data_IF_007275645747
#
_entry.id   IF_007275645747
#
_cell.length_a   1.000
_cell.length_b   1.000
_cell.length_c   1.000
_cell.angle_alpha   90.00
_cell.angle_beta   90.00
_cell.angle_gamma   90.00
#
_symmetry.space_group_name_H-M   'P 1'
#
loop_
_entity.id
_entity.type
_entity.pdbx_description
1 polymer ?
#
# COMPACT_ATOMS: atom_id res chain seq x y z
N UNK A 1 -42.80 18.39 -84.79
CA UNK A 1 -42.51 20.66 -84.45
C UNK A 1 -43.57 20.47 -83.59
N UNK A 2 -43.57 20.93 -82.44
CA UNK A 2 -42.16 21.71 -81.75
C UNK A 2 -41.61 21.17 -79.90
N UNK A 3 -41.03 20.63 -79.94
CA UNK A 3 -40.21 20.58 -78.20
C UNK A 3 -38.73 21.56 -77.99
N UNK A 4 -39.21 22.76 -79.09
CA UNK A 4 -38.02 23.52 -78.73
C UNK A 4 -38.39 24.93 -78.52
N UNK A 5 -39.81 25.46 -78.06
CA UNK A 5 -39.99 27.11 -77.74
C UNK A 5 -40.36 26.71 -76.14
N UNK A 6 -40.81 25.55 -75.64
CA UNK A 6 -40.12 25.73 -74.04
C UNK A 6 -39.29 25.82 -72.89
N UNK A 7 -37.79 25.72 -74.41
CA UNK A 7 -36.61 26.16 -73.61
C UNK A 7 -36.12 27.25 -73.78
N UNK A 8 -36.99 28.37 -74.53
CA UNK A 8 -36.67 29.43 -75.03
C UNK A 8 -36.54 30.97 -74.27
N UNK A 9 -38.48 30.29 -73.99
CA UNK A 9 -38.79 31.00 -73.07
C UNK A 9 -38.21 31.10 -71.50
N UNK A 10 -37.67 30.30 -71.11
CA UNK A 10 -36.68 30.53 -69.77
C UNK A 10 -35.59 31.25 -69.93
N UNK A 11 -35.01 31.28 -70.95
CA UNK A 11 -33.73 31.92 -71.38
C UNK A 11 -33.30 33.10 -71.26
N UNK A 12 -34.31 34.21 -71.10
CA UNK A 12 -34.28 35.47 -70.72
C UNK A 12 -34.24 36.70 -69.63
N UNK A 13 -34.76 36.24 -68.95
CA UNK A 13 -35.45 36.19 -67.49
C UNK A 13 -33.65 35.95 -66.17
N UNK A 14 -33.04 35.33 -66.44
CA UNK A 14 -32.24 34.82 -65.54
C UNK A 14 -30.61 35.30 -65.34
N UNK A 15 -30.24 35.93 -66.32
CA UNK A 15 -29.15 36.71 -65.98
C UNK A 15 -28.34 37.44 -64.63
N UNK A 16 -29.03 37.52 -63.98
CA UNK A 16 -28.29 38.80 -62.75
C UNK A 16 -29.45 38.15 -61.59
N UNK A 17 -30.63 37.50 -61.64
CA UNK A 17 -31.31 37.23 -60.40
C UNK A 17 -31.00 35.93 -60.23
N UNK A 18 -31.06 34.99 -61.46
CA UNK A 18 -30.32 33.53 -61.14
C UNK A 18 -28.75 33.87 -60.67
N UNK A 19 -27.93 34.31 -60.94
CA UNK A 19 -26.52 34.69 -60.19
C UNK A 19 -26.16 35.08 -58.78
N UNK A 20 -27.31 35.75 -58.43
CA UNK A 20 -27.24 36.53 -57.62
C UNK A 20 -28.28 35.35 -56.27
N UNK A 21 -28.96 34.91 -56.78
CA UNK A 21 -30.02 33.34 -56.50
C UNK A 21 -29.21 32.66 -56.15
N UNK A 22 -28.20 31.97 -57.30
CA UNK A 22 -27.15 31.13 -56.74
C UNK A 22 -25.98 31.60 -56.20
N UNK A 23 -25.92 33.38 -55.49
CA UNK A 23 -24.94 33.12 -54.63
C UNK A 23 -25.32 33.08 -53.03
N UNK A 24 -26.81 33.20 -53.07
CA UNK A 24 -27.42 33.63 -51.63
C UNK A 24 -27.20 31.99 -51.53
N UNK A 25 -27.72 31.11 -52.01
CA UNK A 25 -27.97 29.16 -52.22
C UNK A 25 -26.52 28.99 -52.22
N UNK A 26 -25.39 29.07 -52.51
CA UNK A 26 -24.13 29.02 -52.00
C UNK A 26 -23.43 29.85 -50.57
N UNK A 27 -23.83 30.84 -50.44
CA UNK A 27 -23.78 31.51 -48.70
C UNK A 27 -24.23 30.93 -47.87
N UNK A 28 -25.77 29.91 -47.92
CA UNK A 28 -26.61 29.79 -47.38
C UNK A 28 -25.85 28.36 -46.60
N UNK A 29 -25.87 27.33 -48.06
CA UNK A 29 -25.01 25.83 -47.74
C UNK A 29 -23.38 26.62 -47.65
N UNK A 30 -22.64 27.28 -47.49
CA UNK A 30 -21.61 27.60 -46.74
C UNK A 30 -21.75 27.93 -45.24
N UNK A 31 -22.72 28.94 -45.14
CA UNK A 31 -23.16 29.05 -43.48
C UNK A 31 -23.68 27.44 -43.09
N UNK A 32 -24.18 26.67 -43.75
CA UNK A 32 -24.93 25.36 -43.17
C UNK A 32 -23.74 24.38 -42.90
N UNK A 33 -22.63 24.06 -44.04
CA UNK A 33 -21.21 23.37 -43.70
C UNK A 33 -20.65 24.07 -42.41
N UNK A 34 -20.53 25.36 -42.79
CA UNK A 34 -19.42 25.83 -41.08
C UNK A 34 -20.33 25.75 -40.41
N UNK A 35 -21.92 25.62 -39.82
CA UNK A 35 -22.26 25.24 -38.74
C UNK A 35 -21.99 23.69 -38.29
N UNK A 36 -22.06 22.66 -39.58
CA UNK A 36 -21.99 21.44 -39.22
C UNK A 36 -20.44 21.04 -38.78
N UNK A 37 -19.54 21.73 -39.84
CA UNK A 37 -18.09 21.53 -39.43
C UNK A 37 -18.02 21.43 -37.94
N UNK A 38 -18.69 23.14 -37.10
CA UNK A 38 -18.53 23.49 -35.76
C UNK A 38 -18.91 22.50 -34.97
N UNK A 39 -20.22 21.34 -35.31
CA UNK A 39 -20.59 20.96 -34.51
C UNK A 39 -19.75 19.64 -34.68
N UNK A 40 -18.98 19.18 -35.65
CA UNK A 40 -18.44 17.98 -35.53
C UNK A 40 -17.25 18.30 -35.40
N UNK A 41 -16.38 19.12 -34.70
CA UNK A 41 -15.35 20.09 -34.03
C UNK A 41 -15.52 19.75 -32.79
N UNK A 42 -16.81 20.37 -32.41
CA UNK A 42 -17.25 20.24 -31.11
C UNK A 42 -17.40 18.73 -30.09
N UNK A 43 -18.01 17.99 -30.86
CA UNK A 43 -18.18 16.62 -30.59
C UNK A 43 -16.48 15.82 -30.66
N UNK A 44 -15.58 16.23 -32.07
CA UNK A 44 -14.38 15.43 -31.80
C UNK A 44 -13.77 16.03 -30.46
N UNK A 45 -13.94 17.28 -29.72
CA UNK A 45 -13.45 17.89 -28.74
C UNK A 45 -14.03 17.11 -27.78
N UNK A 46 -15.38 17.08 -27.21
CA UNK A 46 -15.55 16.40 -26.23
C UNK A 46 -15.43 15.06 -26.62
N UNK A 47 -15.00 14.16 -27.05
CA UNK A 47 -15.06 12.99 -27.73
C UNK A 47 -13.16 12.73 -26.96
N UNK A 48 -12.42 13.73 -27.12
CA UNK A 48 -11.35 13.28 -26.87
C UNK A 48 -10.93 14.03 -25.26
N UNK A 49 -11.69 14.71 -24.85
CA UNK A 49 -11.89 15.18 -23.44
C UNK A 49 -12.60 14.37 -22.44
N UNK A 50 -13.23 13.34 -23.18
CA UNK A 50 -14.12 12.01 -22.37
C UNK A 50 -12.67 10.73 -22.35
N UNK A 51 -12.07 10.64 -23.65
CA UNK A 51 -10.98 9.76 -23.28
C UNK A 51 -10.28 10.45 -22.62
N UNK A 52 -9.77 11.00 -22.65
CA UNK A 52 -8.52 11.89 -21.64
C UNK A 52 -9.16 11.75 -20.19
N UNK A 53 -10.23 11.70 -19.66
CA UNK A 53 -10.72 11.60 -18.27
C UNK A 53 -10.79 10.24 -18.27
N UNK A 54 -11.47 9.08 -19.26
CA UNK A 54 -11.11 7.64 -19.40
C UNK A 54 -10.02 6.95 -18.46
N UNK A 55 -8.95 7.49 -19.72
CA UNK A 55 -7.43 6.79 -19.58
C UNK A 55 -7.13 7.60 -17.93
N UNK A 56 -7.37 8.99 -17.56
CA UNK A 56 -6.88 9.24 -16.24
C UNK A 56 -7.47 8.12 -15.09
N UNK A 57 -8.77 7.51 -15.17
CA UNK A 57 -9.31 7.27 -14.61
C UNK A 57 -9.07 5.86 -14.18
N UNK A 58 -8.97 5.29 -15.22
CA UNK A 58 -7.89 3.91 -15.39
C UNK A 58 -6.74 3.82 -15.07
N UNK A 59 -5.92 4.92 -14.85
CA UNK A 59 -4.84 4.85 -14.42
C UNK A 59 -4.55 5.65 -13.03
N UNK A 60 -5.79 6.02 -12.32
CA UNK A 60 -6.12 6.19 -11.15
C UNK A 60 -6.60 5.01 -10.42
N UNK A 61 -7.17 3.68 -11.14
CA UNK A 61 -7.28 2.41 -10.57
C UNK A 61 -5.74 1.94 -10.44
N UNK A 62 -4.93 1.89 -11.28
CA UNK A 62 -4.15 0.86 -11.42
C UNK A 62 -2.95 1.09 -10.74
N UNK A 63 -2.90 2.78 -9.95
CA UNK A 63 -2.26 3.46 -9.09
C UNK A 63 -2.77 3.01 -7.57
N UNK A 64 -4.31 2.57 -7.42
CA UNK A 64 -4.59 2.51 -6.50
C UNK A 64 -4.66 1.00 -6.04
N UNK A 65 -4.75 0.15 -6.78
CA UNK A 65 -4.25 -1.66 -7.18
C UNK A 65 -3.23 -1.82 -6.12
N UNK A 66 -2.17 -0.96 -6.99
CA UNK A 66 -0.77 -0.45 -6.78
C UNK A 66 -0.58 -0.58 -5.21
N UNK A 67 -0.99 0.33 -4.74
CA UNK A 67 -1.21 1.01 -3.35
C UNK A 67 -1.60 -0.15 -3.06
N UNK A 68 -2.64 -0.69 -3.10
CA UNK A 68 -3.72 -1.91 -2.38
C UNK A 68 -2.44 -3.01 -1.90
N UNK A 69 -1.61 -3.75 -3.06
CA UNK A 69 -0.86 -5.19 -3.19
C UNK A 69 -0.02 -4.45 -2.27
N UNK A 70 0.79 -3.12 -2.31
CA UNK A 70 2.16 -2.65 -1.55
C UNK A 70 1.65 -2.58 -0.06
N UNK A 71 0.78 -2.33 0.45
CA UNK A 71 0.14 -2.38 1.45
C UNK A 71 -0.33 -3.63 2.17
N UNK A 72 -0.91 -4.63 1.57
CA UNK A 72 -0.82 -5.97 1.59
C UNK A 72 0.33 -6.30 2.24
N UNK A 73 1.15 -6.57 1.07
CA UNK A 73 2.65 -6.69 1.40
C UNK A 73 3.56 -6.43 2.75
N UNK A 74 3.32 -5.09 2.64
CA UNK A 74 3.84 -4.50 3.66
C UNK A 74 3.23 -4.84 5.59
N UNK A 75 2.05 -4.79 5.49
CA UNK A 75 1.35 -5.38 6.48
C UNK A 75 1.82 -7.02 6.94
N UNK A 76 1.95 -7.29 6.00
CA UNK A 76 2.18 -9.38 5.98
C UNK A 76 3.66 -9.14 6.41
N UNK A 77 4.13 -8.30 6.28
CA UNK A 77 5.56 -8.92 6.04
C UNK A 77 6.29 -8.23 7.65
N UNK A 78 5.72 -7.12 7.81
CA UNK A 78 5.27 -6.57 9.35
C UNK A 78 4.70 -7.95 10.57
N UNK A 79 3.92 -8.42 10.49
CA UNK A 79 3.37 -8.97 11.45
C UNK A 79 3.54 -10.49 10.86
N UNK A 80 4.54 -10.95 10.11
CA UNK A 80 5.30 -12.27 10.04
C UNK A 80 6.12 -12.14 11.29
N UNK A 81 7.72 -10.46 11.02
CA UNK A 81 8.69 -10.34 11.84
C UNK A 81 7.90 -10.38 13.14
N UNK A 82 6.99 -9.54 13.65
CA UNK A 82 6.41 -9.44 15.14
C UNK A 82 6.11 -10.70 16.08
N UNK A 83 5.46 -11.94 15.17
CA UNK A 83 5.35 -13.31 15.35
C UNK A 83 6.27 -13.92 15.59
N UNK A 84 7.61 -13.47 14.59
CA UNK A 84 8.66 -14.08 14.88
C UNK A 84 9.32 -13.82 16.48
N UNK A 85 9.31 -12.60 16.61
CA UNK A 85 9.76 -12.18 18.06
C UNK A 85 8.78 -12.83 19.08
N UNK A 86 7.42 -13.12 19.09
CA UNK A 86 6.46 -13.83 19.99
C UNK A 86 6.55 -15.31 19.93
N UNK A 87 7.14 -15.80 18.53
CA UNK A 87 7.22 -17.48 19.05
C UNK A 87 8.70 -17.69 19.95
N UNK A 88 9.85 -16.82 19.20
CA UNK A 88 11.18 -16.58 20.11
C UNK A 88 10.64 -15.98 21.32
N UNK A 89 9.72 -15.53 22.10
CA UNK A 89 9.54 -15.41 23.51
C UNK A 89 8.77 -16.54 23.96
N UNK A 90 7.94 -17.47 23.76
CA UNK A 90 7.27 -18.64 23.62
C UNK A 90 8.40 -19.60 23.97
N UNK A 91 9.25 -19.48 22.88
CA UNK A 91 10.22 -20.66 22.99
C UNK A 91 11.34 -20.62 24.72
N UNK A 92 11.78 -19.47 24.58
CA UNK A 92 12.64 -19.17 25.71
C UNK A 92 12.10 -18.87 26.81
N UNK A 93 10.92 -18.55 27.20
CA UNK A 93 9.71 -18.39 27.95
C UNK A 93 9.61 -19.88 28.42
N UNK A 94 9.57 -21.25 27.94
CA UNK A 94 8.66 -22.39 28.63
C UNK A 94 9.76 -23.01 28.26
N UNK A 95 10.81 -23.64 27.78
CA UNK A 95 11.91 -24.24 27.57
C UNK A 95 12.80 -24.28 29.06
N UNK A 96 13.46 -25.81 29.44
CA UNK A 96 13.79 -25.26 30.75
C UNK A 96 15.02 -25.04 30.86
N UNK A 97 16.45 -24.12 31.43
CA UNK A 97 17.63 -23.64 31.11
C UNK A 97 18.91 -24.61 30.56
N UNK A 98 18.52 -25.74 31.00
CA UNK A 98 19.40 -27.30 30.45
C UNK A 98 18.93 -27.07 28.79
N UNK A 99 18.02 -27.09 28.69
CA UNK A 99 17.70 -27.22 27.05
C UNK A 99 18.24 -26.45 25.83
N UNK A 100 18.43 -25.17 26.31
CA UNK A 100 18.93 -24.16 25.54
C UNK A 100 20.22 -24.26 25.03
N UNK A 101 21.16 -24.74 26.21
CA UNK A 101 22.77 -24.46 26.27
C UNK A 101 23.65 -26.15 26.56
N UNK A 102 22.95 -26.70 26.82
CA UNK A 102 23.41 -27.82 27.28
C UNK A 102 23.80 -27.88 28.86
N UNK A 103 24.20 -28.78 29.65
CA UNK A 103 24.55 -28.47 31.28
C UNK A 103 25.86 -28.30 30.89
N UNK A 104 26.16 -27.40 31.77
CA UNK A 104 28.17 -26.49 31.88
C UNK A 104 28.22 -26.05 31.08
N UNK A 105 27.50 -25.55 29.68
CA UNK A 105 27.87 -24.81 28.44
C UNK A 105 27.69 -23.32 28.69
N UNK A 106 28.46 -22.72 28.82
CA UNK A 106 28.34 -21.21 28.57
C UNK A 106 28.32 -21.02 27.09
N UNK A 107 27.71 -20.49 26.23
CA UNK A 107 27.96 -19.73 24.54
C UNK A 107 28.27 -18.47 25.53
N UNK A 108 29.17 -17.92 24.82
CA UNK A 108 30.20 -16.38 24.54
C UNK A 108 28.94 -15.58 24.90
N UNK A 109 29.27 -14.07 25.03
CA UNK A 109 28.25 -13.27 25.18
C UNK A 109 27.93 -12.99 23.65
N UNK A 110 29.28 -12.93 22.72
CA UNK A 110 28.98 -12.73 21.45
C UNK A 110 28.03 -13.45 20.77
N UNK A 111 27.95 -14.55 20.92
CA UNK A 111 27.51 -15.48 20.22
C UNK A 111 25.85 -15.69 20.57
N UNK A 112 25.54 -15.24 22.17
CA UNK A 112 24.03 -15.09 22.49
C UNK A 112 23.97 -13.61 21.33
N UNK A 113 24.64 -12.64 21.53
CA UNK A 113 24.04 -11.56 20.63
C UNK A 113 23.99 -11.92 19.18
N UNK A 114 24.90 -12.41 18.76
CA UNK A 114 24.37 -12.38 17.17
C UNK A 114 23.47 -13.31 17.26
N UNK A 115 22.67 -14.23 17.82
CA UNK A 115 21.58 -15.21 17.59
C UNK A 115 20.37 -14.24 18.09
N UNK A 116 20.91 -13.68 19.43
CA UNK A 116 19.45 -13.24 20.49
C UNK A 116 19.36 -11.59 20.37
N UNK A 117 20.24 -11.10 19.32
CA UNK A 117 20.66 -9.68 19.29
C UNK A 117 19.11 -8.89 18.96
N UNK A 118 19.36 -8.08 19.50
CA UNK A 118 17.28 -6.97 20.00
C UNK A 118 17.72 -6.40 18.62
N UNK A 119 18.64 -5.48 18.40
CA UNK A 119 19.31 -4.66 18.07
C UNK A 119 18.86 -4.75 16.03
N UNK A 120 19.30 -5.74 15.65
CA UNK A 120 18.90 -6.12 14.44
C UNK A 120 17.36 -6.28 14.26
N UNK A 121 16.42 -7.19 15.14
CA UNK A 121 15.23 -7.24 15.13
C UNK A 121 14.50 -5.84 15.22
N UNK A 122 14.83 -4.88 16.27
CA UNK A 122 14.41 -3.49 16.15
C UNK A 122 14.86 -2.84 15.39
N UNK A 123 15.67 -2.76 15.01
CA UNK A 123 15.78 -2.45 13.64
C UNK A 123 14.94 -2.69 12.40
N UNK A 124 14.51 -3.69 12.59
CA UNK A 124 14.07 -4.28 11.01
C UNK A 124 12.74 -4.08 11.97
N UNK A 125 12.47 -4.24 12.54
CA UNK A 125 11.14 -4.25 13.12
C UNK A 125 10.36 -2.37 13.01
N UNK A 126 11.44 -1.10 13.51
CA UNK A 126 11.15 0.42 12.97
C UNK A 126 11.33 0.64 11.23
N UNK A 127 11.50 -0.34 10.48
CA UNK A 127 12.11 -0.09 9.38
C UNK A 127 10.52 -0.47 8.66
N UNK A 128 10.14 -1.78 9.13
CA UNK A 128 8.63 -2.78 8.42
C UNK A 128 7.36 -1.14 9.48
N UNK A 129 7.65 -0.73 10.20
CA UNK A 129 6.43 0.20 10.63
C UNK A 129 6.65 0.92 10.24
N UNK A 130 7.79 1.96 9.76
CA UNK A 130 7.91 2.70 8.69
C UNK A 130 7.29 3.12 7.26
N UNK A 131 6.92 1.46 6.66
CA UNK A 131 6.81 1.13 5.36
C UNK A 131 5.41 1.15 5.19
N UNK A 132 4.63 0.77 7.16
CA UNK A 132 3.39 0.45 7.02
C UNK A 132 3.03 2.27 7.37
N UNK A 133 3.60 3.26 7.80
CA UNK A 133 3.06 4.10 8.08
C UNK A 133 3.03 5.00 6.50
N UNK A 134 3.70 4.58 5.89
CA UNK A 134 3.54 5.44 4.78
C UNK A 134 2.31 4.78 3.66
N UNK A 135 1.72 3.62 4.09
CA UNK A 135 0.67 2.84 3.15
C UNK A 135 -0.52 2.84 3.99
N UNK A 136 -0.38 3.03 5.24
CA UNK A 136 -1.56 2.82 6.16
C UNK A 136 -2.68 4.13 6.85
N UNK A 137 -3.46 4.33 6.85
CA UNK A 137 -3.93 5.50 7.92
C UNK A 137 -3.12 5.23 9.42
N UNK A 138 -3.30 6.59 9.91
CA UNK A 138 -2.61 6.74 11.03
C UNK A 138 -3.43 5.93 12.27
N UNK A 139 -4.37 5.25 12.27
CA UNK A 139 -4.67 4.38 13.23
C UNK A 139 -3.96 3.38 13.33
N UNK A 140 -3.30 2.78 11.85
CA UNK A 140 -2.74 1.52 11.61
C UNK A 140 -1.56 1.79 11.87
N UNK A 141 -1.18 2.80 11.42
CA UNK A 141 0.56 3.56 11.72
C UNK A 141 0.90 3.42 13.03
N UNK A 142 0.01 4.13 13.67
CA UNK A 142 0.17 4.85 15.09
C UNK A 142 0.37 3.09 15.97
N UNK A 143 -0.78 2.33 15.47
CA UNK A 143 -0.74 0.74 16.66
C UNK A 143 0.42 0.01 15.98
N UNK A 144 1.17 -0.02 14.48
CA UNK A 144 2.60 -1.02 13.88
C UNK A 144 3.64 -0.32 14.53
N UNK A 145 3.73 1.37 14.74
CA UNK A 145 4.65 1.94 15.84
C UNK A 145 5.16 1.15 17.49
N UNK A 146 3.59 1.19 17.89
CA UNK A 146 3.79 1.12 19.39
C UNK A 146 4.17 -0.66 19.16
N UNK A 147 3.41 -1.57 18.26
CA UNK A 147 4.03 -3.13 17.94
C UNK A 147 5.16 -3.26 17.86
N UNK A 148 6.25 -2.28 16.95
CA UNK A 148 7.44 -2.42 16.62
C UNK A 148 8.55 -1.90 18.23
N UNK A 149 8.10 -0.88 18.44
CA UNK A 149 8.39 -0.65 20.26
C UNK A 149 8.38 -1.35 20.91
N UNK A 150 7.32 -2.05 21.03
CA UNK A 150 7.12 -3.41 22.26
C UNK A 150 7.78 -4.67 21.87
N UNK A 151 7.72 -4.89 20.77
CA UNK A 151 8.51 -5.58 19.77
C UNK A 151 10.01 -6.13 19.99
N UNK A 152 10.89 -4.69 20.02
CA UNK A 152 12.10 -4.65 19.99
C UNK A 152 12.38 -4.90 21.99
N UNK A 153 11.20 -4.28 22.84
CA UNK A 153 11.79 -4.58 24.27
C UNK A 153 11.07 -6.12 24.66
N UNK A 154 10.28 -6.77 24.12
CA UNK A 154 10.44 -8.21 24.12
C UNK A 154 11.67 -9.01 23.92
N UNK A 155 12.41 -8.75 22.74
CA UNK A 155 13.48 -9.43 21.93
C UNK A 155 14.69 -8.68 22.81
N UNK A 156 14.86 -7.51 23.50
CA UNK A 156 15.98 -7.68 24.46
C UNK A 156 15.49 -8.27 26.09
N UNK A 157 14.19 -8.69 26.51
CA UNK A 157 13.77 -9.59 27.44
C UNK A 157 14.10 -10.91 27.16
N UNK A 158 13.99 -11.20 25.98
CA UNK A 158 14.53 -12.62 25.44
C UNK A 158 16.15 -12.75 25.35
N UNK A 159 17.01 -11.95 24.98
CA UNK A 159 18.53 -11.76 25.28
C UNK A 159 18.75 -11.97 26.67
N UNK A 160 18.08 -11.12 27.67
CA UNK A 160 18.33 -11.22 29.25
C UNK A 160 18.06 -12.49 29.69
N UNK A 161 16.51 -13.27 29.34
CA UNK A 161 16.93 -14.09 29.46
C UNK A 161 17.49 -15.34 29.36
N UNK A 162 18.04 -15.13 27.94
CA UNK A 162 19.32 -16.26 27.47
C UNK A 162 20.38 -16.17 28.67
N UNK A 163 20.70 -14.96 28.80
CA UNK A 163 21.72 -14.45 29.43
C UNK A 163 21.63 -15.40 30.62
N UNK A 164 20.53 -15.19 31.77
CA UNK A 164 19.72 -15.28 33.05
C UNK A 164 20.30 -17.21 33.34
N UNK A 165 19.33 -18.04 32.05
CA UNK A 165 19.40 -19.29 31.58
C UNK A 165 20.81 -19.79 31.48
N UNK A 166 21.92 -19.28 30.61
CA UNK A 166 23.47 -19.35 30.71
C UNK A 166 23.64 -19.39 32.12
N UNK A 167 23.97 -18.39 33.16
CA UNK A 167 23.84 -18.19 34.20
C UNK A 167 23.80 -19.49 35.02
N UNK A 168 22.32 -19.52 35.02
CA UNK A 168 21.46 -21.17 36.08
C UNK A 168 22.57 -21.96 35.68
N UNK A 169 22.51 -22.03 34.25
CA UNK A 169 23.03 -23.67 34.25
C UNK A 169 24.48 -23.79 34.44
N UNK A 170 25.24 -22.55 34.69
CA UNK A 170 26.81 -22.65 34.87
C UNK A 170 26.86 -22.77 36.44
N UNK A 171 25.68 -22.74 37.77
CA UNK A 171 25.55 -22.61 38.82
C UNK A 171 26.05 -21.52 39.63
N UNK A 172 25.91 -20.10 39.02
CA UNK A 172 26.61 -19.36 39.52
C UNK A 172 25.13 -18.11 39.61
N UNK A 173 25.31 -17.34 40.78
CA UNK A 173 24.58 -16.43 40.93
C UNK A 173 23.87 -15.40 39.67
N UNK A 174 22.81 -14.90 39.19
CA UNK A 174 22.16 -14.20 38.49
C UNK A 174 22.35 -12.54 38.76
N UNK A 175 22.77 -12.13 38.69
CA UNK A 175 22.68 -10.60 38.61
C UNK A 175 21.21 -10.48 38.44
N UNK A 176 20.71 -9.26 39.49
CA UNK A 176 19.76 -8.80 39.66
C UNK A 176 18.65 -8.00 38.86
N UNK A 177 19.41 -7.50 37.84
CA UNK A 177 19.54 -6.13 36.71
C UNK A 177 19.16 -6.82 35.42
N UNK A 178 20.18 -8.19 35.35
CA UNK A 178 19.68 -9.14 34.12
C UNK A 178 18.35 -9.93 34.03
N UNK A 179 18.11 -10.53 35.63
CA UNK A 179 17.39 -11.54 35.99
C UNK A 179 15.84 -11.07 35.41
N UNK A 180 15.44 -12.10 34.29
CA UNK A 180 14.16 -11.86 33.45
C UNK A 180 14.19 -13.52 33.45
N UNK A 181 12.30 -12.99 34.38
CA UNK A 181 11.64 -15.01 34.69
C UNK A 181 10.89 -15.23 33.04
N UNK A 182 10.81 -16.44 33.38
CA UNK A 182 9.98 -16.93 32.20
C UNK A 182 8.46 -16.83 32.00
N UNK A 183 7.71 -16.31 33.62
CA UNK A 183 6.93 -15.62 33.85
C UNK A 183 6.82 -13.93 33.23
N UNK A 184 7.66 -13.16 33.47
CA UNK A 184 7.82 -11.47 32.54
C UNK A 184 7.82 -12.07 31.22
N UNK A 185 8.67 -12.84 30.82
CA UNK A 185 8.37 -13.26 29.41
C UNK A 185 6.69 -13.36 28.61
N UNK A 186 6.06 -14.29 29.59
CA UNK A 186 5.47 -14.89 29.27
C UNK A 186 3.54 -13.57 28.66
N UNK A 187 4.17 -13.01 30.08
CA UNK A 187 3.27 -11.56 30.03
C UNK A 187 3.75 -10.66 29.16
N UNK A 188 4.80 -10.55 28.74
CA UNK A 188 5.15 -9.40 28.16
C UNK A 188 4.66 -9.82 26.25
N UNK A 189 4.86 -11.09 26.23
CA UNK A 189 4.65 -12.07 25.03
C UNK A 189 2.78 -11.56 24.68
N UNK A 190 1.91 -11.67 25.93
CA UNK A 190 0.73 -11.84 25.65
C UNK A 190 0.15 -10.05 25.44
N UNK A 191 1.21 -9.35 26.05
CA UNK A 191 0.18 -7.86 25.95
C UNK A 191 0.88 -7.47 24.37
N UNK A 192 2.09 -8.38 23.88
CA UNK A 192 1.98 -7.59 22.37
C UNK A 192 1.46 -8.42 21.54
N UNK A 193 0.89 -9.74 21.41
CA UNK A 193 0.48 -10.22 21.02
C UNK A 193 -1.10 -9.74 21.39
N UNK A 194 -1.70 -9.20 21.90
CA UNK A 194 -2.67 -8.07 22.06
C UNK A 194 -3.03 -6.90 20.82
N UNK A 195 -1.55 -6.77 21.12
CA UNK A 195 -1.11 -5.03 20.55
C UNK A 195 -1.14 -5.59 18.87
N UNK A 196 -0.54 -6.32 18.10
CA UNK A 196 -0.56 -6.78 17.36
C UNK A 196 -2.11 -7.22 17.01
N UNK A 197 -2.76 -8.06 17.22
CA UNK A 197 -4.35 -8.20 17.29
C UNK A 197 -4.95 -7.20 17.09
N UNK A 198 -4.55 -6.14 17.82
CA UNK A 198 -5.21 -4.51 17.68
C UNK A 198 -4.67 -4.19 16.14
N UNK A 199 -3.11 -4.60 15.86
CA UNK A 199 -2.89 -3.91 14.40
C UNK A 199 -3.97 -4.61 13.58
N UNK A 200 -3.74 -5.68 13.36
CA UNK A 200 -4.39 -6.48 12.23
C UNK A 200 -5.74 -6.20 12.05
N UNK A 201 -6.40 -5.91 13.25
CA UNK A 201 -7.66 -5.68 13.17
C UNK A 201 -7.76 -4.03 12.37
N UNK A 202 -7.05 -3.65 12.53
CA UNK A 202 -7.40 -1.97 12.07
C UNK A 202 -6.45 -2.18 10.39
N UNK A 203 -5.44 -3.03 10.16
CA UNK A 203 -5.38 -3.41 8.91
C UNK A 203 -5.75 -3.81 7.86
N UNK A 204 -7.15 -4.47 8.68
CA UNK A 204 -8.09 -5.67 7.64
C UNK A 204 -8.71 -4.51 7.14
N UNK A 205 -9.07 -3.37 7.74
CA UNK A 205 -10.12 -2.55 7.71
C UNK A 205 -9.52 -1.98 6.05
N UNK A 206 -8.30 -1.65 6.05
CA UNK A 206 -8.04 -0.70 4.97
C UNK A 206 -7.44 -1.94 3.77
N UNK A 207 -7.70 -3.12 3.41
CA UNK A 207 -7.60 -3.80 2.99
C UNK A 207 -8.75 -4.24 1.55
N UNK A 208 -9.94 -4.41 3.44
CA UNK A 208 -11.57 -4.37 2.45
C UNK A 208 -12.33 -2.98 3.15
N UNK A 209 -11.79 -2.10 2.62
CA UNK A 209 -12.66 -1.20 2.99
C UNK A 209 -14.19 -1.28 2.57
#
# INVERSE_FOLDING_TARGET
>A
MDAGWAAVLAGWGGGVFGAVGALFAARASARSAMKSAETTLRTAEMSAQAAHVAANNAHAHEVEDLLREKRVAAINEFTREVTGVLARAEEIGTRPAASHFGVGVIPAPAEIEEVYGPWATGRRLSELAAVVALLADEGAALAAHEVATDGMKLATRCLFRVMTLAIETSGKAVPKEMAVTGEQLTHARADLAIKLATFERLARQLIHP
#
